data_IF_966326151132
#
_entry.id   IF_966326151132
#
_cell.length_a   1.000
_cell.length_b   1.000
_cell.length_c   1.000
_cell.angle_alpha   90.00
_cell.angle_beta   90.00
_cell.angle_gamma   90.00
#
_symmetry.space_group_name_H-M   'P 1'
#
loop_
_entity.id
_entity.type
_entity.pdbx_description
1 polymer ?
#
# COMPACT_ATOMS: atom_id res chain seq x y z
N UNK A 1 10.62 -4.87 11.69
CA UNK A 1 12.68 -5.45 12.06
C UNK A 1 13.16 -4.46 11.81
N UNK A 2 14.41 -4.56 12.93
CA UNK A 2 14.91 -3.63 13.44
C UNK A 2 16.55 -4.31 13.77
N UNK A 3 17.60 -3.42 12.65
CA UNK A 3 18.95 -4.08 12.71
C UNK A 3 19.61 -2.71 13.84
N UNK A 4 19.66 -2.73 15.57
CA UNK A 4 20.33 -1.76 15.50
C UNK A 4 21.71 -0.88 14.92
N UNK A 5 22.55 -1.67 14.73
CA UNK A 5 24.13 -1.48 13.89
C UNK A 5 24.25 -2.35 13.08
N UNK A 6 24.59 -2.06 11.80
CA UNK A 6 25.59 -2.85 10.94
C UNK A 6 27.22 -3.14 10.97
N UNK A 7 27.33 -4.23 10.70
CA UNK A 7 28.90 -4.57 10.52
C UNK A 7 29.88 -3.17 10.25
N UNK A 8 30.90 -3.48 11.18
CA UNK A 8 32.04 -2.32 10.17
C UNK A 8 32.37 -2.55 9.36
N UNK A 9 32.63 -1.54 8.33
CA UNK A 9 33.30 -1.67 7.23
C UNK A 9 32.59 -2.48 5.94
N UNK A 10 31.46 -2.71 6.27
CA UNK A 10 30.23 -3.33 5.55
C UNK A 10 29.62 -1.98 4.32
N UNK A 11 30.09 -2.57 3.14
CA UNK A 11 29.88 -1.83 1.76
C UNK A 11 28.11 -2.53 1.68
N UNK A 12 27.57 -3.79 1.33
CA UNK A 12 26.87 -4.11 1.20
C UNK A 12 26.08 -5.06 2.47
N UNK A 13 24.19 -5.07 2.19
CA UNK A 13 23.63 -5.56 2.85
C UNK A 13 22.51 -5.97 1.78
N UNK A 14 22.01 -7.46 2.09
CA UNK A 14 20.50 -7.58 1.54
C UNK A 14 19.47 -7.97 2.91
N UNK A 15 18.34 -7.75 2.55
CA UNK A 15 17.13 -7.77 3.57
C UNK A 15 16.08 -8.13 2.95
N UNK A 16 15.61 -9.25 3.38
CA UNK A 16 14.86 -10.38 3.05
C UNK A 16 13.64 -9.76 3.46
N UNK A 17 12.03 -9.91 2.62
CA UNK A 17 11.02 -9.37 2.95
C UNK A 17 10.20 -10.34 2.52
N UNK A 18 10.10 -11.68 3.41
CA UNK A 18 9.20 -12.95 3.19
C UNK A 18 8.07 -12.91 2.93
N UNK A 19 7.02 -11.89 3.97
CA UNK A 19 5.94 -11.72 3.72
C UNK A 19 5.80 -10.53 3.05
N UNK A 20 6.11 -9.96 2.05
CA UNK A 20 5.82 -8.29 1.50
C UNK A 20 5.68 -9.26 0.19
N UNK A 21 4.17 -9.47 -0.15
CA UNK A 21 3.69 -9.72 -1.70
C UNK A 21 2.32 -9.34 -2.26
N UNK A 22 2.02 -8.29 -1.19
CA UNK A 22 0.77 -8.00 -1.44
C UNK A 22 0.44 -6.42 -1.80
N UNK A 23 -0.49 -5.98 -2.83
CA UNK A 23 -0.25 -4.60 -3.30
C UNK A 23 -0.88 -3.60 -2.08
N UNK A 24 -1.46 -4.07 -1.18
CA UNK A 24 -2.20 -3.17 -0.05
C UNK A 24 -1.02 -2.90 0.82
N UNK A 25 0.29 -3.53 0.87
CA UNK A 25 1.34 -3.70 2.21
C UNK A 25 1.96 -2.16 1.54
N UNK A 26 2.20 -1.65 2.84
CA UNK A 26 3.60 -0.45 2.66
C UNK A 26 4.47 -0.55 3.90
N UNK A 27 5.83 -0.19 3.67
CA UNK A 27 6.26 0.17 4.80
C UNK A 27 7.81 1.45 4.54
N UNK A 28 7.92 1.72 5.63
CA UNK A 28 8.98 3.15 5.58
C UNK A 28 9.71 2.62 6.16
N UNK A 29 11.10 1.99 5.42
CA UNK A 29 12.54 2.29 5.63
C UNK A 29 13.60 3.44 5.55
N UNK A 30 13.61 3.42 7.25
CA UNK A 30 14.81 4.42 7.70
C UNK A 30 16.30 3.53 7.85
N UNK A 31 17.05 4.38 7.15
CA UNK A 31 18.62 4.13 7.30
C UNK A 31 18.96 5.53 8.39
N UNK A 32 19.68 4.64 9.01
CA UNK A 32 19.95 6.30 10.03
C UNK A 32 21.65 5.89 10.61
N UNK A 33 22.71 7.02 10.34
CA UNK A 33 23.75 6.80 11.00
C UNK A 33 24.11 6.35 12.41
N UNK A 34 24.67 5.41 12.48
CA UNK A 34 24.80 5.29 14.31
C UNK A 34 25.76 6.51 14.71
N UNK A 35 26.01 6.75 16.28
CA UNK A 35 26.94 7.81 16.82
C UNK A 35 28.69 7.52 16.48
N UNK A 36 28.77 5.60 16.06
CA UNK A 36 29.67 5.66 15.75
C UNK A 36 30.39 6.40 14.42
N UNK A 37 29.29 6.97 13.64
CA UNK A 37 30.04 7.27 12.14
C UNK A 37 30.08 8.82 12.77
N UNK A 38 31.67 8.79 12.26
CA UNK A 38 32.38 10.32 12.57
C UNK A 38 32.83 11.07 10.85
N UNK A 39 32.19 10.49 10.35
CA UNK A 39 32.04 11.25 8.48
C UNK A 39 30.88 12.30 9.09
N UNK A 40 31.25 13.79 8.22
CA UNK A 40 30.78 14.84 8.16
C UNK A 40 29.35 14.42 7.01
N UNK A 41 30.00 13.68 6.02
CA UNK A 41 29.13 13.28 5.17
C UNK A 41 29.29 11.86 4.62
N UNK A 42 28.09 11.22 4.97
CA UNK A 42 28.03 9.86 4.64
C UNK A 42 26.53 9.88 2.88
N UNK A 43 27.16 8.61 2.32
CA UNK A 43 25.81 8.46 1.36
C UNK A 43 25.72 6.69 1.03
N UNK A 44 24.11 6.60 1.72
CA UNK A 44 23.45 5.18 1.62
C UNK A 44 22.94 5.24 0.31
N UNK A 45 22.67 4.16 -0.57
CA UNK A 45 21.48 4.06 -1.14
C UNK A 45 20.52 2.31 -1.05
N UNK A 46 19.73 2.59 -1.46
CA UNK A 46 18.99 1.23 -1.32
C UNK A 46 17.66 1.73 -2.03
N UNK A 47 17.99 0.00 -2.76
CA UNK A 47 17.03 -0.35 -4.09
C UNK A 47 16.31 -1.96 -3.46
N UNK A 48 14.89 -1.48 -4.12
CA UNK A 48 13.80 -2.84 -3.71
C UNK A 48 13.73 -3.15 -5.05
N UNK A 49 13.99 -4.58 -5.04
CA UNK A 49 13.61 -5.64 -6.12
C UNK A 49 12.84 -6.30 -5.67
N UNK A 50 11.76 -6.90 -6.74
CA UNK A 50 10.81 -7.30 -6.85
C UNK A 50 11.01 -7.95 -7.89
N UNK A 51 11.08 -9.50 -7.63
CA UNK A 51 10.93 -10.76 -8.70
C UNK A 51 9.78 -10.64 -9.77
N UNK A 52 8.71 -10.53 -9.59
CA UNK A 52 7.80 -10.83 -10.60
C UNK A 52 7.78 -9.27 -10.78
N UNK A 53 8.22 -8.55 -10.80
CA UNK A 53 7.88 -7.09 -11.62
C UNK A 53 8.87 -6.49 -11.52
N UNK A 54 9.21 -7.43 -13.03
CA UNK A 54 10.05 -6.26 -13.71
C UNK A 54 10.05 -5.05 -14.13
N UNK A 55 11.17 -4.51 -14.04
CA UNK A 55 11.49 -2.41 -14.22
C UNK A 55 10.94 -1.82 -13.26
N UNK A 56 9.90 -2.39 -12.10
CA UNK A 56 9.47 -1.80 -11.17
C UNK A 56 10.06 -1.87 -10.01
N UNK A 57 11.98 -1.93 -10.25
CA UNK A 57 12.77 -1.22 -8.97
C UNK A 57 12.68 -0.05 -8.39
N UNK A 58 12.63 0.24 -7.06
CA UNK A 58 12.71 1.49 -6.54
C UNK A 58 14.00 1.58 -5.86
N UNK A 59 14.55 3.12 -6.54
CA UNK A 59 16.01 3.29 -5.53
C UNK A 59 15.68 4.61 -4.94
N UNK A 60 16.45 4.68 -3.59
CA UNK A 60 16.64 5.64 -3.17
C UNK A 60 17.57 5.56 -2.53
N UNK A 61 18.24 7.05 -2.30
CA UNK A 61 19.44 7.58 -1.20
C UNK A 61 19.16 8.65 -0.16
N UNK A 62 20.41 7.80 1.09
CA UNK A 62 19.93 8.47 2.18
C UNK A 62 21.34 9.50 2.32
N UNK A 63 21.19 10.74 2.54
CA UNK A 63 22.61 11.25 2.92
C UNK A 63 22.25 11.91 4.34
N UNK A 64 23.64 12.76 4.49
CA UNK A 64 22.96 13.66 5.76
C UNK A 64 22.27 15.18 5.95
N UNK A 65 21.86 15.69 4.23
CA UNK A 65 20.75 15.77 3.45
C UNK A 65 19.42 15.54 3.14
N UNK A 66 19.45 14.17 3.16
CA UNK A 66 17.90 13.71 2.94
C UNK A 66 17.87 12.28 3.70
N UNK A 67 17.53 12.59 4.83
CA UNK A 67 16.88 11.62 5.69
C UNK A 67 15.10 11.15 5.75
N UNK A 68 15.16 11.33 4.81
CA UNK A 68 13.71 11.01 4.63
C UNK A 68 13.47 9.34 4.44
N UNK A 69 12.38 8.84 5.25
CA UNK A 69 12.28 7.27 5.18
C UNK A 69 11.97 6.69 3.46
N UNK A 70 12.69 5.62 2.80
CA UNK A 70 12.22 5.27 2.05
C UNK A 70 10.89 4.23 1.69
N UNK A 71 10.01 4.48 0.48
CA UNK A 71 8.94 4.01 1.07
C UNK A 71 9.03 2.70 0.20
N UNK A 72 8.51 2.15 0.78
CA UNK A 72 8.76 0.47 0.28
C UNK A 72 6.84 0.56 -0.12
N UNK A 73 6.90 0.33 -1.71
CA UNK A 73 5.46 0.04 -2.22
C UNK A 73 5.57 -1.34 -3.22
N UNK A 74 4.90 -1.98 -3.29
CA UNK A 74 4.56 -2.73 -4.53
C UNK A 74 3.54 -2.17 -5.57
N UNK A 75 4.16 -2.53 -6.67
CA UNK A 75 3.01 -1.83 -8.35
C UNK A 75 2.18 -3.40 -8.47
N UNK A 76 3.27 -4.24 -8.27
CA UNK A 76 1.56 -5.81 -8.84
C UNK A 76 2.35 -6.59 -7.47
N UNK A 77 0.99 -7.22 -6.95
CA UNK A 77 0.97 -8.51 -6.33
C UNK A 77 1.83 -9.93 -7.01
N UNK A 78 2.18 -9.98 -5.59
CA UNK A 78 3.03 -11.53 -5.91
C UNK A 78 1.95 -12.59 -7.17
N UNK A 79 2.09 -12.91 -7.55
CA UNK A 79 0.51 -14.05 -8.57
C UNK A 79 0.62 -15.04 -8.24
N UNK A 80 1.72 -15.58 -6.97
CA UNK A 80 1.72 -17.08 -6.46
C UNK A 80 1.22 -16.69 -5.40
N UNK A 81 1.06 -15.60 -4.56
CA UNK A 81 -0.01 -15.62 -3.36
C UNK A 81 -1.39 -15.75 -3.56
N UNK A 82 -2.23 -15.31 -4.77
CA UNK A 82 -3.05 -15.93 -5.34
C UNK A 82 -3.76 -17.27 -5.53
N UNK A 83 -2.65 -17.91 -5.75
CA UNK A 83 -2.57 -19.74 -6.37
C UNK A 83 -2.14 -20.37 -4.97
N UNK A 84 -1.73 -20.17 -3.58
CA UNK A 84 -1.22 -20.77 -2.82
C UNK A 84 -0.11 -21.64 -2.74
N UNK A 85 0.40 -20.94 -3.60
CA UNK A 85 2.19 -21.80 -3.62
C UNK A 85 3.13 -20.78 -3.24
N UNK A 86 3.64 -21.66 -2.17
CA UNK A 86 4.93 -20.72 -1.65
C UNK A 86 5.90 -20.01 -2.81
N UNK A 87 6.23 -19.14 -2.76
CA UNK A 87 7.33 -18.51 -3.52
C UNK A 87 8.29 -18.46 -3.33
N UNK A 88 9.44 -19.15 -3.64
CA UNK A 88 10.92 -18.92 -3.26
C UNK A 88 11.43 -17.51 -3.54
N UNK A 89 10.86 -16.68 -4.86
CA UNK A 89 11.26 -15.85 -4.89
C UNK A 89 10.24 -14.51 -4.02
N UNK A 90 11.21 -14.01 -3.57
CA UNK A 90 10.96 -12.96 -1.83
C UNK A 90 11.43 -12.05 -2.12
N UNK A 91 10.89 -10.85 -2.38
CA UNK A 91 11.09 -9.39 -2.15
C UNK A 91 12.57 -8.95 -1.57
N UNK A 92 13.60 -8.55 -2.18
CA UNK A 92 14.51 -7.81 -1.59
C UNK A 92 14.93 -6.57 -1.59
N UNK A 93 15.27 -6.22 -0.23
CA UNK A 93 16.04 -4.81 -0.63
C UNK A 93 17.60 -4.96 -0.03
N UNK A 94 18.57 -4.12 -1.39
CA UNK A 94 19.85 -3.98 -1.22
C UNK A 94 20.03 -2.75 -1.18
N UNK A 95 21.45 -2.86 0.16
CA UNK A 95 21.55 -1.67 0.60
C UNK A 95 23.16 -1.46 0.26
N UNK A 96 23.11 -0.23 -0.19
CA UNK A 96 25.44 0.12 -0.25
C UNK A 96 25.14 1.23 0.77
N UNK A 97 25.98 0.72 1.18
CA UNK A 97 26.26 1.63 2.68
C UNK A 97 28.10 2.44 2.43
N UNK A 98 28.32 3.47 3.31
CA UNK A 98 29.35 3.85 3.47
C UNK A 98 29.92 2.90 4.42
N UNK A 99 31.60 2.66 4.04
CA UNK A 99 32.21 1.76 4.85
C UNK A 99 32.90 2.83 5.85
N UNK A 100 32.71 4.05 5.83
CA UNK A 100 33.36 4.67 7.14
C UNK A 100 32.41 4.88 8.42
N UNK A 101 30.95 4.58 8.23
CA UNK A 101 29.80 4.27 9.13
C UNK A 101 29.28 3.34 9.33
N UNK A 102 28.78 2.97 10.80
CA UNK A 102 28.10 2.02 10.66
C UNK A 102 26.35 2.77 10.89
N UNK A 103 25.51 1.95 10.16
CA UNK A 103 24.06 2.32 9.61
C UNK A 103 23.05 1.37 10.96
N UNK A 104 21.88 2.07 11.27
CA UNK A 104 20.79 1.56 11.86
C UNK A 104 19.32 1.38 10.96
N UNK A 105 19.22 0.14 10.74
CA UNK A 105 18.26 0.11 9.53
C UNK A 105 16.83 -0.44 10.56
N UNK A 106 15.60 0.67 10.59
CA UNK A 106 14.44 0.67 11.11
C UNK A 106 13.47 0.18 9.66
N UNK A 107 12.67 -0.42 9.98
CA UNK A 107 11.24 -0.67 9.09
C UNK A 107 10.47 -0.29 9.95
N UNK A 108 9.11 0.45 9.80
CA UNK A 108 7.82 0.77 10.42
C UNK A 108 6.56 0.63 9.16
N UNK A 109 5.31 0.14 9.64
CA UNK A 109 4.42 0.07 8.82
C UNK A 109 3.76 1.40 8.59
N UNK A 110 3.40 1.62 7.21
CA UNK A 110 2.76 3.51 6.73
C UNK A 110 1.24 3.03 6.53
N UNK A 111 0.14 3.45 7.24
CA UNK A 111 -1.20 3.13 7.38
C UNK A 111 -1.41 4.24 5.93
N UNK A 112 -1.10 5.53 6.14
CA UNK A 112 -1.38 6.27 5.24
C UNK A 112 -1.41 6.10 3.58
N UNK A 113 0.08 4.90 3.54
CA UNK A 113 0.45 4.60 2.69
C UNK A 113 -0.31 3.45 1.73
N UNK A 114 -0.95 2.48 2.85
CA UNK A 114 -1.55 1.28 2.49
C UNK A 114 -2.71 1.78 1.51
N UNK A 115 -3.45 2.93 2.21
CA UNK A 115 -4.99 3.77 2.24
C UNK A 115 -4.51 4.73 0.11
N UNK A 116 -3.09 4.91 -0.02
CA UNK A 116 -3.10 5.62 -0.90
C UNK A 116 -2.76 4.63 -2.38
N UNK A 117 -2.15 3.25 -1.39
CA UNK A 117 -2.20 1.79 -2.60
C UNK A 117 -3.69 1.35 -2.68
N UNK A 118 -4.49 1.34 -1.75
CA UNK A 118 -6.03 0.74 -1.93
C UNK A 118 -6.63 1.82 -2.95
N UNK A 119 -6.46 2.83 -3.16
CA UNK A 119 -7.66 3.94 -3.63
C UNK A 119 -6.54 4.14 -5.03
N UNK A 120 -5.20 3.71 -5.14
CA UNK A 120 -4.92 4.20 -6.36
C UNK A 120 -5.22 2.82 -7.97
N UNK A 121 -5.43 1.53 -6.51
CA UNK A 121 -5.01 0.49 -7.86
C UNK A 121 -6.96 -0.35 -7.45
N UNK A 122 -7.91 -0.10 -7.08
CA UNK A 122 -9.32 -0.45 -6.67
C UNK A 122 -10.07 0.82 -7.01
N UNK A 123 -9.76 1.65 -6.61
CA UNK A 123 -10.63 3.10 -7.35
C UNK A 123 -11.00 3.04 -8.99
N UNK A 124 -10.58 2.31 -10.15
CA UNK A 124 -10.68 2.34 -11.23
C UNK A 124 -11.61 1.10 -11.33
N UNK A 125 -11.50 0.73 -10.33
CA UNK A 125 -12.71 -1.04 -10.71
C UNK A 125 -14.06 -0.95 -10.05
N UNK A 126 -14.61 0.29 -9.32
CA UNK A 126 -15.30 1.08 -8.72
C UNK A 126 -16.20 1.39 -9.74
N UNK A 127 -16.10 2.09 -10.26
CA UNK A 127 -16.26 2.15 -11.88
C UNK A 127 -17.54 1.58 -12.41
N UNK A 128 -16.92 0.28 -12.96
CA UNK A 128 -17.70 -1.03 -13.53
C UNK A 128 -18.50 -1.72 -12.52
N UNK A 129 -18.09 -2.05 -11.53
CA UNK A 129 -18.95 -2.62 -10.24
C UNK A 129 -20.46 -1.44 -10.06
N UNK A 130 -20.39 -0.30 -9.99
CA UNK A 130 -21.50 0.75 -10.12
C UNK A 130 -22.39 0.70 -10.88
N UNK A 131 -21.42 0.27 -12.53
CA UNK A 131 -22.37 -0.07 -13.27
C UNK A 131 -23.44 -1.27 -13.67
N UNK A 132 -22.26 -1.74 -13.48
CA UNK A 132 -23.22 -3.23 -12.70
C UNK A 132 -24.00 -3.18 -12.12
N UNK A 133 -24.22 -2.73 -10.70
CA UNK A 133 -25.24 -2.59 -9.93
C UNK A 133 -26.15 -1.96 -10.09
N UNK A 134 -25.82 -1.01 -11.03
CA UNK A 134 -27.21 -0.22 -11.92
C UNK A 134 -28.04 -1.02 -12.69
N UNK A 135 -27.20 -2.28 -13.35
CA UNK A 135 -27.55 -2.85 -14.35
C UNK A 135 -28.69 -3.77 -13.91
N UNK A 136 -28.20 -4.50 -12.74
CA UNK A 136 -28.81 -5.42 -11.91
C UNK A 136 -29.93 -4.61 -11.36
N UNK A 137 -30.17 -3.53 -10.78
CA UNK A 137 -31.13 -3.13 -10.16
C UNK A 137 -32.22 -2.93 -11.21
N UNK A 138 -31.71 -2.35 -12.82
CA UNK A 138 -32.47 -2.43 -13.77
C UNK A 138 -33.04 -3.29 -13.99
N UNK A 139 -32.35 -4.14 -14.43
CA UNK A 139 -33.13 -5.62 -14.96
C UNK A 139 -33.93 -6.54 -13.72
N UNK A 140 -34.31 -6.00 -12.76
CA UNK A 140 -34.70 -6.11 -11.29
C UNK A 140 -36.39 -5.59 -11.47
N UNK A 141 -35.94 -4.42 -11.43
CA UNK A 141 -37.31 -3.50 -11.57
C UNK A 141 -38.15 -4.25 -13.29
N UNK A 142 -37.11 -4.31 -14.33
CA UNK A 142 -38.18 -4.85 -15.48
C UNK A 142 -39.17 -5.73 -15.14
N UNK A 143 -38.36 -7.18 -14.83
CA UNK A 143 -38.81 -8.24 -14.35
C UNK A 143 -39.86 -7.87 -13.03
N UNK A 144 -40.03 -6.98 -12.19
CA UNK A 144 -41.16 -6.45 -11.56
C UNK A 144 -42.55 -6.46 -12.20
N UNK A 145 -41.93 -5.08 -12.97
CA UNK A 145 -43.07 -4.21 -14.15
C UNK A 145 -43.72 -5.81 -14.92
N UNK A 146 -42.88 -6.68 -15.42
CA UNK A 146 -43.39 -7.47 -16.59
C UNK A 146 -44.91 -8.52 -15.37
N UNK A 147 -44.29 -9.02 -14.11
CA UNK A 147 -44.74 -9.95 -13.36
C UNK A 147 -46.26 -8.86 -12.56
N UNK A 148 -45.77 -7.67 -11.46
CA UNK A 148 -46.68 -7.18 -10.96
C UNK A 148 -47.20 -5.91 -11.65
N UNK A 149 -46.69 -5.75 -12.65
CA UNK A 149 -47.47 -4.29 -13.44
C UNK A 149 -47.44 -3.01 -12.50
N UNK A 150 -46.56 -3.16 -11.25
CA UNK A 150 -45.94 -2.57 -10.02
C UNK A 150 -44.67 -1.79 -10.67
N UNK A 151 -44.12 -0.28 -10.73
CA UNK A 151 -43.13 0.22 -10.78
C UNK A 151 -42.31 0.92 -9.25
N UNK A 152 -41.62 0.52 -8.59
CA UNK A 152 -41.17 0.93 -7.54
C UNK A 152 -40.42 1.68 -7.96
N UNK A 153 -40.62 3.05 -8.03
CA UNK A 153 -39.78 4.39 -8.39
C UNK A 153 -38.08 4.21 -7.73
N UNK A 154 -37.27 4.12 -8.60
CA UNK A 154 -36.08 4.40 -8.26
C UNK A 154 -35.91 5.56 -6.97
N UNK A 155 -36.66 6.74 -7.30
CA UNK A 155 -36.59 7.33 -6.50
C UNK A 155 -37.29 7.27 -5.12
N UNK A 156 -38.28 6.22 -4.85
CA UNK A 156 -38.85 6.37 -3.62
C UNK A 156 -37.91 5.49 -3.23
N UNK A 157 -37.32 4.25 -3.95
CA UNK A 157 -35.97 3.47 -3.19
C UNK A 157 -35.10 3.94 -2.57
N UNK A 158 -34.60 5.20 -2.91
CA UNK A 158 -33.35 5.89 -2.79
C UNK A 158 -34.19 7.21 -1.62
N UNK A 159 -35.72 6.99 -1.54
CA UNK A 159 -35.26 8.18 -0.32
C UNK A 159 -36.34 7.13 0.47
N UNK A 160 -36.59 5.87 0.50
CA UNK A 160 -36.68 4.71 1.75
C UNK A 160 -35.73 4.98 2.77
N UNK A 161 -36.32 4.99 3.91
CA UNK A 161 -36.04 5.18 5.52
C UNK A 161 -34.24 4.34 5.16
N UNK A 162 -34.21 3.62 4.90
CA UNK A 162 -32.47 3.03 4.64
C UNK A 162 -31.35 3.74 3.94
N UNK A 163 -31.94 4.31 3.23
CA UNK A 163 -30.59 4.60 2.10
C UNK A 163 -30.52 6.45 2.32
N UNK A 164 -31.39 7.09 3.27
CA UNK A 164 -31.04 8.55 3.59
C UNK A 164 -29.61 8.99 3.49
N UNK A 165 -28.86 9.75 2.82
CA UNK A 165 -27.71 10.45 2.66
C UNK A 165 -26.94 10.45 3.87
N UNK A 166 -28.07 11.39 4.72
CA UNK A 166 -27.07 11.81 5.59
C UNK A 166 -26.78 10.80 7.34
N UNK A 167 -27.43 9.47 6.55
CA UNK A 167 -26.55 8.91 7.78
C UNK A 167 -25.38 8.45 7.47
N UNK A 168 -24.78 7.90 5.59
CA UNK A 168 -23.44 8.53 5.09
C UNK A 168 -22.68 9.47 5.83
N UNK A 169 -23.20 10.77 6.04
CA UNK A 169 -22.40 11.82 6.38
C UNK A 169 -22.23 12.14 7.96
N UNK A 170 -23.15 11.42 8.68
CA UNK A 170 -22.50 11.17 9.92
C UNK A 170 -21.96 10.09 10.41
N UNK A 171 -22.05 9.12 9.92
CA UNK A 171 -20.74 8.06 9.77
C UNK A 171 -19.20 8.52 9.56
N UNK A 172 -19.46 9.35 8.09
CA UNK A 172 -18.13 9.86 8.07
C UNK A 172 -17.31 10.91 8.57
N UNK A 173 -18.54 11.95 9.14
CA UNK A 173 -18.07 12.69 10.09
C UNK A 173 -17.32 12.46 11.23
N UNK A 174 -18.13 11.12 12.12
CA UNK A 174 -17.24 10.19 12.97
C UNK A 174 -16.60 10.02 12.77
N UNK A 175 -16.17 9.25 12.04
CA UNK A 175 -14.83 8.74 11.22
C UNK A 175 -13.71 10.16 11.42
N UNK A 176 -14.28 10.65 10.78
CA UNK A 176 -12.92 12.16 10.52
C UNK A 176 -12.76 12.65 12.12
N UNK A 177 -13.51 12.70 12.92
CA UNK A 177 -13.39 13.21 14.22
C UNK A 177 -12.66 12.07 15.20
N UNK A 178 -13.02 10.75 14.77
CA UNK A 178 -12.21 9.48 15.51
C UNK A 178 -10.21 9.01 14.78
N UNK A 179 -10.40 9.68 13.47
CA UNK A 179 -8.80 9.80 12.88
C UNK A 179 -8.13 10.89 12.93
N UNK A 180 -8.49 11.82 13.70
CA UNK A 180 -7.84 13.57 13.78
C UNK A 180 -7.57 13.55 14.89
#
# INVERSE_FOLDING_TARGET
MIISETEANSLYYELLLPDFGAIHQAYLLYVEPTASCQATSYHASAELHVPWAKNHEYYHYFTHLKKSPMKLRLYKSNPNILRGIESDEKVKITLLLDPQCTFSISMSTSWYLRIAQLSRNYTPVLVPYVAAIILLVLRTNILKLKDNKDCISIHSALMSEGVKPYYAVVFGRLTTMVLM
#
